data_IF_942543241904
#
_entry.id   IF_942543241904
#
_cell.length_a   1.000
_cell.length_b   1.000
_cell.length_c   1.000
_cell.angle_alpha   90.00
_cell.angle_beta   90.00
_cell.angle_gamma   90.00
#
_symmetry.space_group_name_H-M   'P 1'
#
loop_
_entity.id
_entity.type
_entity.pdbx_description
1 polymer ?
#
# COMPACT_ATOMS: atom_id res chain seq x y z
N UNK A 1 18.18 -15.90 24.10
CA UNK A 1 17.65 -15.11 22.78
C UNK A 1 16.58 -14.25 22.72
N UNK A 2 17.40 -13.35 22.85
CA UNK A 2 16.76 -12.08 23.48
C UNK A 2 15.75 -11.33 22.46
N UNK A 3 14.74 -11.56 21.84
CA UNK A 3 13.41 -10.75 21.71
C UNK A 3 13.48 -9.30 22.04
N UNK A 4 14.53 -8.61 21.96
CA UNK A 4 14.33 -7.15 21.73
C UNK A 4 12.92 -6.66 21.32
N UNK A 5 11.76 -7.02 21.86
CA UNK A 5 10.40 -5.96 21.79
C UNK A 5 11.10 -4.75 21.97
N UNK A 6 11.47 -3.86 20.64
CA UNK A 6 11.30 -2.41 20.51
C UNK A 6 10.17 -2.37 20.31
N UNK A 7 9.75 -0.85 21.49
CA UNK A 7 8.14 -0.85 21.55
C UNK A 7 7.61 0.51 20.87
N UNK A 8 7.97 -0.18 19.13
CA UNK A 8 7.51 0.53 17.95
C UNK A 8 6.56 1.43 17.92
N UNK A 9 5.90 1.00 18.85
CA UNK A 9 4.16 2.00 18.71
C UNK A 9 4.42 3.38 18.88
N UNK A 10 5.49 4.11 18.57
CA UNK A 10 5.98 5.57 18.69
C UNK A 10 6.89 5.94 17.00
N UNK A 11 6.89 4.78 16.23
CA UNK A 11 7.66 5.36 14.71
C UNK A 11 6.47 6.15 14.31
N UNK A 12 6.52 7.98 13.90
CA UNK A 12 6.17 9.00 13.06
C UNK A 12 7.00 8.64 12.06
N UNK A 13 6.78 8.64 10.87
CA UNK A 13 7.18 9.03 9.76
C UNK A 13 7.87 10.04 9.75
N UNK A 14 9.10 10.83 9.79
CA UNK A 14 9.84 12.00 9.44
C UNK A 14 8.82 12.45 8.25
N UNK A 15 9.14 11.84 6.96
CA UNK A 15 8.38 12.29 5.51
C UNK A 15 6.99 12.49 5.41
N UNK A 16 6.56 13.83 5.36
CA UNK A 16 5.36 14.00 5.04
C UNK A 16 5.23 13.65 3.90
N UNK A 17 4.80 11.93 3.73
CA UNK A 17 3.95 11.70 2.39
C UNK A 17 2.38 11.61 2.75
N UNK A 18 1.48 12.50 2.04
CA UNK A 18 0.38 12.29 1.82
C UNK A 18 -0.41 11.18 1.91
N UNK A 19 -0.94 10.63 2.87
CA UNK A 19 -1.32 9.43 2.58
C UNK A 19 -3.29 9.54 2.40
N UNK A 20 -3.28 8.48 1.31
CA UNK A 20 -5.26 9.07 0.53
C UNK A 20 -5.36 7.44 0.33
N UNK A 21 -6.33 7.72 1.67
CA UNK A 21 -7.24 6.12 1.73
C UNK A 21 -8.29 5.87 0.66
N UNK A 22 -8.63 4.85 -0.28
CA UNK A 22 -9.19 4.06 -1.00
C UNK A 22 -10.13 3.45 -0.68
N UNK A 23 -11.43 3.35 -0.83
CA UNK A 23 -12.64 2.44 -0.31
C UNK A 23 -12.55 2.25 0.80
N UNK A 24 -12.51 3.39 1.82
CA UNK A 24 -12.57 3.18 3.35
C UNK A 24 -14.21 3.22 3.32
N UNK A 25 -15.44 2.06 3.57
CA UNK A 25 -16.22 1.28 3.54
C UNK A 25 -16.41 1.79 5.55
N UNK A 26 -15.10 2.37 6.04
CA UNK A 26 -14.89 3.18 7.60
C UNK A 26 -15.48 4.27 7.78
N UNK A 27 -17.07 3.84 7.92
CA UNK A 27 -17.13 4.97 9.09
C UNK A 27 -16.42 5.68 9.80
N UNK A 28 -16.47 6.89 10.08
CA UNK A 28 -16.25 7.97 11.14
C UNK A 28 -17.19 7.17 12.27
N UNK A 29 -16.65 7.31 13.82
CA UNK A 29 -18.13 6.90 14.65
C UNK A 29 -19.02 8.15 14.79
N UNK A 30 -19.89 7.46 14.62
CA UNK A 30 -21.30 8.87 14.32
C UNK A 30 -21.29 9.22 12.53
N UNK A 31 -20.89 8.59 11.44
CA UNK A 31 -21.26 9.25 10.38
C UNK A 31 -21.17 8.03 9.64
N UNK A 32 -22.31 8.06 8.53
CA UNK A 32 -22.35 6.87 7.65
C UNK A 32 -21.29 6.65 6.66
N UNK A 33 -21.45 5.51 5.67
CA UNK A 33 -19.98 5.35 5.24
C UNK A 33 -19.67 6.82 4.19
N UNK A 34 -18.16 6.78 4.40
CA UNK A 34 -17.90 7.88 3.47
C UNK A 34 -18.30 7.92 1.91
N UNK A 35 -18.57 8.86 1.14
CA UNK A 35 -18.99 8.80 -0.42
C UNK A 35 -17.81 7.93 -0.90
N UNK A 36 -17.62 7.16 -1.84
CA UNK A 36 -16.88 6.80 -2.91
C UNK A 36 -15.75 7.55 -3.16
N UNK A 37 -14.40 8.09 -2.61
CA UNK A 37 -13.58 8.20 -2.94
C UNK A 37 -12.05 8.07 -2.27
N UNK A 38 -11.15 9.42 -3.09
CA UNK A 38 -9.80 9.76 -2.38
C UNK A 38 -10.27 10.41 -1.11
N UNK A 39 -9.79 9.73 0.42
CA UNK A 39 -9.49 10.91 1.75
C UNK A 39 -7.89 10.84 1.55
N UNK A 40 -7.93 12.35 1.58
CA UNK A 40 -6.39 12.29 2.19
C UNK A 40 -6.56 12.67 3.89
N UNK A 41 -5.64 12.20 4.54
CA UNK A 41 -5.18 12.12 5.63
C UNK A 41 -3.86 12.07 6.23
N UNK A 42 -3.42 12.27 7.69
CA UNK A 42 -2.04 11.88 8.04
C UNK A 42 -1.75 11.02 8.73
N UNK A 43 -0.56 10.52 8.78
CA UNK A 43 -0.26 9.22 10.05
C UNK A 43 -0.71 9.61 11.48
N UNK A 44 -1.04 10.54 12.31
CA UNK A 44 -1.92 10.75 12.99
C UNK A 44 -2.98 9.97 13.12
N UNK A 45 -3.77 10.52 12.03
CA UNK A 45 -5.29 10.00 11.74
C UNK A 45 -5.23 8.54 11.17
N UNK A 46 -4.09 7.85 10.31
CA UNK A 46 -4.16 6.59 10.21
C UNK A 46 -3.76 5.88 11.13
N UNK A 47 -3.40 5.76 12.00
CA UNK A 47 -3.08 5.44 13.43
C UNK A 47 -4.50 5.60 14.25
N UNK A 48 -4.99 6.60 14.51
CA UNK A 48 -5.87 6.86 14.95
C UNK A 48 -7.05 6.32 14.68
N UNK A 49 -7.07 5.66 13.37
CA UNK A 49 -8.39 4.95 12.54
C UNK A 49 -8.13 3.64 12.58
N UNK A 50 -6.70 3.09 12.52
CA UNK A 50 -6.83 1.68 12.11
C UNK A 50 -5.80 1.13 12.93
N UNK A 51 -5.47 1.80 13.65
CA UNK A 51 -4.15 1.32 15.08
C UNK A 51 -4.82 0.63 16.55
N UNK A 52 -6.49 -0.14 16.00
CA UNK A 52 -6.91 -0.60 17.15
C UNK A 52 -6.82 -1.99 18.08
N UNK A 53 -5.91 -2.95 16.97
CA UNK A 53 -5.35 -4.10 17.45
C UNK A 53 -3.66 -4.19 16.84
N UNK A 54 -3.29 -5.24 17.82
CA UNK A 54 -1.53 -5.57 17.93
C UNK A 54 -1.54 -5.71 16.31
N UNK A 55 -2.03 -6.99 15.72
CA UNK A 55 -1.96 -7.07 14.37
C UNK A 55 -1.77 -6.12 13.63
N UNK A 56 -2.63 -4.91 13.29
CA UNK A 56 -2.71 -3.72 12.73
C UNK A 56 -1.54 -3.16 12.93
N UNK A 57 -1.04 -2.68 14.16
CA UNK A 57 0.01 -1.97 14.53
C UNK A 57 1.43 -2.68 14.35
N UNK A 58 1.17 -3.63 14.02
CA UNK A 58 2.40 -4.63 13.15
C UNK A 58 2.37 -4.20 11.97
N UNK A 59 1.17 -4.24 11.20
CA UNK A 59 1.16 -3.36 9.74
C UNK A 59 1.49 -1.97 9.42
N UNK A 60 0.97 -1.07 10.93
CA UNK A 60 1.25 0.12 10.54
C UNK A 60 3.30 0.22 10.70
N UNK A 61 3.75 -0.67 11.61
CA UNK A 61 4.96 -0.61 12.18
C UNK A 61 5.70 -0.75 10.79
N UNK A 62 5.45 -1.61 9.48
CA UNK A 62 5.71 -2.02 8.00
C UNK A 62 5.71 -0.92 7.16
N UNK A 63 4.38 -0.31 7.42
CA UNK A 63 4.15 1.05 6.68
C UNK A 63 4.36 1.98 6.82
N UNK A 64 5.36 2.40 8.06
CA UNK A 64 5.85 3.69 8.54
C UNK A 64 7.19 3.57 7.75
N UNK A 65 8.07 2.48 7.93
CA UNK A 65 9.29 1.99 7.96
C UNK A 65 9.13 2.34 6.23
N UNK A 66 8.51 1.98 5.51
CA UNK A 66 8.63 2.25 3.91
C UNK A 66 7.94 3.39 3.46
N UNK A 67 7.15 4.11 4.26
CA UNK A 67 6.80 5.49 4.09
C UNK A 67 8.35 7.01 4.20
N UNK A 68 8.89 6.37 4.74
CA UNK A 68 10.36 6.70 5.45
C UNK A 68 11.35 6.53 4.34
N UNK A 69 11.29 5.33 3.39
CA UNK A 69 12.58 4.99 2.50
C UNK A 69 11.77 5.73 1.30
N UNK A 70 10.11 5.87 1.14
CA UNK A 70 9.45 6.75 -0.23
C UNK A 70 9.77 8.12 0.25
N UNK A 71 9.96 8.67 1.06
CA UNK A 71 10.04 9.99 1.37
C UNK A 71 11.27 10.83 1.10
N UNK A 72 12.27 9.56 1.55
CA UNK A 72 13.48 9.85 1.07
C UNK A 72 14.05 9.72 0.02
N UNK A 73 13.56 8.59 -0.81
CA UNK A 73 13.48 9.23 -2.21
C UNK A 73 12.39 10.03 -2.85
N UNK A 74 12.00 11.02 -2.21
CA UNK A 74 11.45 11.89 -2.76
C UNK A 74 9.96 11.97 -3.32
N UNK A 75 9.13 10.54 -2.65
CA UNK A 75 7.71 10.59 -2.73
C UNK A 75 6.92 11.19 -2.01
N UNK A 76 5.89 12.10 -2.40
CA UNK A 76 4.88 13.01 -2.14
C UNK A 76 3.69 12.59 -1.23
N UNK A 77 3.89 11.31 -1.97
CA UNK A 77 1.94 10.77 -2.04
C UNK A 77 2.54 8.98 -2.36
N UNK A 78 1.30 8.75 -1.34
CA UNK A 78 0.98 7.19 -1.12
C UNK A 78 -0.53 7.19 -0.64
N UNK A 79 -1.28 5.67 -1.93
CA UNK A 79 -2.57 5.59 -2.07
C UNK A 79 -2.85 4.06 -0.95
N UNK A 80 -3.50 4.20 0.10
CA UNK A 80 -3.76 3.34 0.88
C UNK A 80 -4.67 2.42 1.34
N UNK A 81 -4.99 0.84 0.66
CA UNK A 81 -6.05 0.12 0.60
C UNK A 81 -6.01 -1.18 0.87
N UNK A 82 -6.72 -1.96 1.05
CA UNK A 82 -6.60 -3.67 0.65
C UNK A 82 -7.21 -3.93 1.97
N UNK A 83 -7.09 -5.12 2.46
CA UNK A 83 -7.63 -5.78 3.70
C UNK A 83 -7.52 -4.88 4.94
N UNK A 84 -6.59 -4.20 4.88
CA UNK A 84 -6.32 -3.21 6.30
C UNK A 84 -7.19 -1.83 6.10
N UNK A 85 -7.72 -1.42 5.25
CA UNK A 85 -8.36 -0.12 5.43
C UNK A 85 -10.30 -0.73 5.39
N UNK A 86 -10.38 -2.11 6.12
CA UNK A 86 -11.65 -2.71 5.99
C UNK A 86 -11.72 -2.28 7.94
N UNK A 87 -12.94 -3.61 8.09
CA UNK A 87 -13.44 -2.83 9.54
C UNK A 87 -12.82 -4.81 10.20
N UNK A 88 -11.80 -5.43 10.00
CA UNK A 88 -11.09 -6.68 10.27
C UNK A 88 -10.38 -6.45 11.40
N UNK A 89 -10.58 -7.18 12.48
CA UNK A 89 -9.49 -6.92 13.18
C UNK A 89 -8.05 -7.30 13.36
N UNK A 90 -8.07 -8.27 12.52
CA UNK A 90 -6.79 -9.36 11.71
C UNK A 90 -7.05 -9.28 10.47
N UNK A 91 -6.79 -8.09 9.77
CA UNK A 91 -6.37 -8.10 8.08
C UNK A 91 -4.23 -8.87 8.18
N UNK A 92 -4.90 -9.07 6.82
CA UNK A 92 -4.05 -10.20 6.21
C UNK A 92 -2.47 -9.23 5.94
N UNK A 93 -2.39 -7.99 5.42
CA UNK A 93 -1.62 -7.00 4.50
C UNK A 93 -2.36 -5.82 4.54
N UNK A 94 -1.68 -4.91 4.26
CA UNK A 94 -1.90 -3.35 3.08
C UNK A 94 -1.45 -3.54 1.90
N UNK A 95 -2.59 -3.02 1.14
CA UNK A 95 -1.80 -3.14 -0.47
C UNK A 95 -1.81 -1.16 -0.55
N UNK A 96 -0.70 -0.43 -1.21
CA UNK A 96 -0.18 0.29 -1.35
C UNK A 96 0.31 0.82 -2.82
N UNK A 97 -0.01 2.03 -2.88
CA UNK A 97 0.21 2.51 -4.35
C UNK A 97 0.89 3.81 -3.87
N UNK A 98 2.35 4.10 -4.54
CA UNK A 98 3.20 5.51 -4.40
C UNK A 98 3.14 6.45 -5.80
N UNK A 99 3.22 7.37 -5.72
CA UNK A 99 3.13 8.97 -6.91
C UNK A 99 5.12 8.77 -7.21
N UNK A 100 4.91 8.07 -8.22
CA UNK A 100 6.28 8.15 -8.72
C UNK A 100 6.64 9.61 -9.57
N UNK A 101 5.94 10.21 -9.70
CA UNK A 101 6.26 12.06 -9.76
C UNK A 101 7.57 12.60 -9.02
N UNK A 102 8.73 13.35 -9.46
CA UNK A 102 9.62 13.48 -9.10
C UNK A 102 10.76 12.55 -8.19
N UNK A 103 10.09 11.43 -7.91
CA UNK A 103 11.40 10.01 -7.12
C UNK A 103 12.50 10.70 -7.72
N UNK A 104 13.58 10.50 -7.11
CA UNK A 104 14.55 10.16 -7.60
C UNK A 104 14.98 8.17 -7.29
N UNK A 105 14.83 7.66 -8.50
CA UNK A 105 15.23 6.13 -8.68
C UNK A 105 16.15 5.71 -8.02
N UNK A 106 17.27 6.16 -7.97
CA UNK A 106 18.73 5.57 -7.36
C UNK A 106 18.91 5.92 -5.93
N UNK A 107 17.76 6.54 -5.08
CA UNK A 107 17.37 6.19 -3.57
C UNK A 107 16.53 5.56 -3.24
N UNK A 108 16.15 5.01 -4.40
CA UNK A 108 14.62 4.37 -3.79
C UNK A 108 15.46 2.51 -3.13
N UNK A 109 14.61 2.24 -2.07
CA UNK A 109 15.71 0.96 -1.79
C UNK A 109 14.48 -0.26 -2.75
N UNK A 110 15.93 -0.96 -3.01
CA UNK A 110 15.59 -2.04 -4.17
C UNK A 110 14.50 -2.78 -3.83
N UNK A 111 14.25 -3.29 -2.73
CA UNK A 111 12.75 -3.95 -2.21
C UNK A 111 11.64 -3.47 -2.79
N UNK A 112 10.99 -1.94 -2.84
CA UNK A 112 9.98 -1.44 -3.30
C UNK A 112 9.97 -1.36 -5.08
N UNK A 113 11.22 -1.66 -5.71
CA UNK A 113 10.73 -2.53 -7.07
C UNK A 113 11.00 -3.17 -7.20
N UNK A 114 10.88 -4.60 -6.28
CA UNK A 114 10.44 -5.89 -6.23
C UNK A 114 9.67 -6.26 -6.34
N UNK A 115 8.44 -6.62 -8.10
CA UNK A 115 7.48 -7.00 -8.06
C UNK A 115 7.15 -8.16 -8.34
N UNK A 116 8.62 -8.84 -8.27
CA UNK A 116 8.31 -10.32 -8.51
C UNK A 116 7.69 -11.61 -7.36
N UNK A 117 7.29 -12.88 -7.86
CA UNK A 117 6.57 -13.70 -6.90
C UNK A 117 5.59 -13.28 -5.81
N UNK A 118 5.10 -12.29 -6.62
CA UNK A 118 3.32 -11.60 -5.74
C UNK A 118 4.35 -10.82 -4.58
N UNK A 119 5.05 -10.40 -4.80
CA UNK A 119 5.73 -9.26 -3.52
C UNK A 119 6.28 -9.58 -2.79
N UNK A 120 6.71 -11.16 -2.06
CA UNK A 120 7.18 -11.65 -1.33
C UNK A 120 8.09 -11.41 -0.75
N UNK A 121 8.96 -10.73 -1.34
CA UNK A 121 10.17 -9.28 -0.79
C UNK A 121 9.42 -8.38 0.12
N UNK A 122 8.61 -7.82 -0.14
CA UNK A 122 8.20 -6.45 0.21
C UNK A 122 7.08 -7.37 1.61
N UNK A 123 6.28 -8.33 1.03
CA UNK A 123 5.52 -8.68 2.55
C UNK A 123 6.60 -9.26 3.77
N UNK A 124 7.71 -10.01 3.01
CA UNK A 124 8.20 -10.57 4.57
C UNK A 124 8.72 -9.42 5.39
N UNK A 125 9.19 -7.83 4.79
CA UNK A 125 10.09 -6.77 5.05
C UNK A 125 8.60 -5.82 5.64
N UNK A 126 7.56 -5.52 5.18
CA UNK A 126 6.84 -4.40 5.27
C UNK A 126 5.30 -4.99 6.11
N UNK A 127 5.13 -6.11 5.80
CA UNK A 127 3.59 -6.95 6.12
C UNK A 127 2.73 -6.09 5.02
N UNK A 128 3.37 -5.79 3.84
CA UNK A 128 2.03 -5.44 2.80
C UNK A 128 3.02 -5.31 1.19
N UNK A 129 1.60 -4.58 0.51
CA UNK A 129 2.36 -4.42 -0.91
C UNK A 129 2.77 -3.21 -1.52
N UNK A 130 3.44 -2.81 -2.45
CA UNK A 130 3.52 -1.55 -2.98
C UNK A 130 3.85 -1.69 -4.11
N UNK A 131 3.13 -0.76 -5.02
CA UNK A 131 2.91 -0.63 -6.28
C UNK A 131 3.54 0.87 -7.04
N UNK A 132 4.27 0.82 -7.76
CA UNK A 132 4.67 2.36 -8.40
C UNK A 132 3.50 2.51 -9.56
N UNK A 133 3.01 3.67 -9.16
CA UNK A 133 1.71 4.45 -9.62
C UNK A 133 2.27 4.89 -11.51
N UNK A 134 2.62 3.74 -12.12
CA UNK A 134 2.80 4.07 -13.54
C UNK A 134 1.41 3.62 -14.58
N UNK A 135 1.29 4.17 -15.35
CA UNK A 135 0.59 3.98 -16.75
C UNK A 135 1.23 2.33 -17.17
N UNK A 136 0.30 1.39 -16.42
CA UNK A 136 0.03 -0.31 -17.57
C UNK A 136 0.54 0.05 -18.89
N UNK A 137 1.50 -0.43 -19.63
CA UNK A 137 1.66 -0.36 -21.55
C UNK A 137 0.93 -1.22 -21.90
N UNK A 138 -0.10 -2.20 -21.04
CA UNK A 138 -1.05 -3.20 -21.88
C UNK A 138 -2.58 -2.46 -22.16
N UNK A 139 -3.20 -1.69 -20.38
CA UNK A 139 -4.56 -0.64 -20.28
C UNK A 139 -4.56 -0.08 -20.38
N UNK A 140 -3.02 0.86 -20.82
CA UNK A 140 -3.45 2.48 -21.01
C UNK A 140 -4.18 3.45 -19.95
N UNK A 141 -4.13 2.62 -18.66
CA UNK A 141 -4.39 3.24 -17.36
C UNK A 141 -3.57 3.27 -16.91
N UNK A 142 -3.79 4.19 -15.40
CA UNK A 142 -2.92 4.35 -14.91
C UNK A 142 -3.25 3.45 -13.58
N UNK A 143 -1.99 2.72 -12.79
CA UNK A 143 -2.21 1.83 -11.77
C UNK A 143 -3.30 2.06 -10.67
N UNK A 144 -2.97 3.60 -10.67
CA UNK A 144 -4.03 4.40 -9.78
C UNK A 144 -5.80 4.04 -9.77
N UNK A 145 -6.07 3.92 -11.69
CA UNK A 145 -7.42 3.58 -12.53
C UNK A 145 -7.42 1.89 -11.72
N UNK A 146 -6.86 0.96 -11.66
CA UNK A 146 -6.65 -0.26 -11.66
C UNK A 146 -7.09 -0.58 -10.32
N UNK A 147 -6.94 0.25 -9.16
CA UNK A 147 -6.88 0.09 -7.39
C UNK A 147 -8.81 -0.01 -7.54
N UNK A 148 -9.08 1.21 -8.55
CA UNK A 148 -10.71 1.84 -8.39
C UNK A 148 -11.40 0.65 -9.66
N UNK A 149 -11.21 -0.12 -10.23
CA UNK A 149 -11.65 -1.35 -11.20
C UNK A 149 -11.75 -2.57 -10.78
N UNK A 150 -10.83 -2.71 -9.54
CA UNK A 150 -10.80 -4.61 -9.80
C UNK A 150 -11.69 -4.74 -8.29
N UNK A 151 -12.43 -4.12 -8.16
CA UNK A 151 -13.60 -4.32 -7.05
C UNK A 151 -15.26 -4.58 -7.31
N UNK A 152 -15.47 -3.93 -9.46
CA UNK A 152 -16.58 -4.32 -9.61
C UNK A 152 -16.53 -5.01 -10.56
N UNK A 153 -15.13 -6.08 -10.60
CA UNK A 153 -15.35 -7.57 -11.86
C UNK A 153 -14.12 -8.07 -10.88
N UNK A 154 -14.88 -9.16 -9.78
CA UNK A 154 -14.06 -10.25 -9.74
C UNK A 154 -13.08 -11.10 -10.84
N UNK A 155 -12.27 -10.56 -11.09
CA UNK A 155 -11.30 -10.83 -12.09
C UNK A 155 -9.91 -11.00 -11.23
N UNK A 156 -9.77 -12.68 -11.08
CA UNK A 156 -8.26 -12.49 -10.71
C UNK A 156 -7.69 -12.85 -12.00
N UNK A 157 -6.21 -11.49 -12.38
CA UNK A 157 -5.68 -12.21 -13.16
C UNK A 157 -4.66 -13.22 -13.09
N UNK A 158 -4.97 -14.01 -13.12
CA UNK A 158 -4.03 -15.29 -12.90
C UNK A 158 -3.43 -15.16 -14.55
N UNK A 159 -2.28 -14.69 -14.60
CA UNK A 159 -1.13 -14.77 -15.50
C UNK A 159 -1.16 -16.18 -15.71
N UNK A 160 -1.80 -16.53 -17.06
CA UNK A 160 -1.41 -17.60 -17.90
C UNK A 160 -0.64 -17.64 -18.63
N UNK A 161 0.92 -17.99 -18.76
CA UNK A 161 1.54 -17.62 -19.87
C UNK A 161 1.25 -18.42 -21.19
N UNK A 162 0.68 -17.94 -22.03
CA UNK A 162 0.68 -18.68 -23.35
C UNK A 162 2.31 -18.05 -24.18
N UNK A 163 3.14 -18.83 -24.53
CA UNK A 163 4.01 -18.73 -25.26
C UNK A 163 3.13 -18.94 -26.70
N UNK A 164 3.61 -17.80 -27.23
CA UNK A 164 3.78 -17.60 -28.63
C UNK A 164 4.43 -18.67 -29.35
N UNK A 165 3.93 -20.05 -29.69
CA UNK A 165 5.51 -20.73 -30.92
C UNK A 165 3.82 -20.62 -32.01
N UNK A 166 4.29 -20.07 -33.24
CA UNK A 166 4.47 -20.64 -34.62
C UNK A 166 5.22 -19.32 -35.49
N UNK A 167 6.77 -19.94 -35.77
CA UNK A 167 7.21 -20.02 -36.45
C UNK A 167 6.88 -20.49 -38.40
N UNK A 168 7.22 -20.06 -38.79
CA UNK A 168 6.83 -20.40 -40.79
C UNK A 168 5.80 -20.11 -41.88
#
# INVERSE_FOLDING_TARGET
>A
MAIIKADFHSIRPAATAMIVLWNAAVLRPGHGPAPWGEHECDWEEVLGRFGWTARRRQLLDGLAEAIELLGAAGCRRLWLDGSFVTTKDEPADFDACWDTDGIDMDALAPVLLDLSKGRAAQKARFGGEFLPNVVETGSGLVFKEFFQNERDVGVKASLSSRSECHDH
#
